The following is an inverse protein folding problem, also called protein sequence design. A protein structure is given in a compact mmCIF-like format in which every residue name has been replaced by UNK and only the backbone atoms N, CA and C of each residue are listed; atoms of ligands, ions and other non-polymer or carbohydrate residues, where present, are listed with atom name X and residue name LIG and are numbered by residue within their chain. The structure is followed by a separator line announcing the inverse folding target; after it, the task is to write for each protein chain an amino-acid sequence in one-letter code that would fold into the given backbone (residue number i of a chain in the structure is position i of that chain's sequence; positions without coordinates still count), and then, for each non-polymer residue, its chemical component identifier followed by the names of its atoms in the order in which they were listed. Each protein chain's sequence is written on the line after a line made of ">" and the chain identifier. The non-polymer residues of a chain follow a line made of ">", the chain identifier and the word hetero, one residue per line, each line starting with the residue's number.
data_IF_762161680924
#
_entry.id   IF_762161680924
#
_cell.length_a   1.000
_cell.length_b   1.000
_cell.length_c   1.000
_cell.angle_alpha   90.00
_cell.angle_beta   90.00
_cell.angle_gamma   90.00
#
_symmetry.space_group_name_H-M   'P 1'
#
loop_
_entity.id
_entity.type
_entity.pdbx_description
1 polymer ?
#
# COMPACT_ATOMS: atom_id res chain seq x y z
N UNK A 1 -12.65 33.07 12.58
CA UNK A 1 -12.62 32.06 11.64
C UNK A 1 -11.29 32.36 10.45
N UNK A 2 -12.17 32.60 9.57
CA UNK A 2 -11.33 33.92 8.63
C UNK A 2 -9.34 34.45 8.13
N UNK A 3 -9.43 34.82 9.84
CA UNK A 3 -7.99 35.22 10.05
C UNK A 3 -7.61 34.00 10.82
N UNK A 4 -7.75 33.03 11.04
CA UNK A 4 -7.09 31.35 11.16
C UNK A 4 -7.04 30.95 9.95
N UNK A 5 -7.89 30.88 9.06
CA UNK A 5 -7.67 30.07 7.43
C UNK A 5 -7.08 31.11 7.03
N UNK A 6 -5.76 32.17 7.21
CA UNK A 6 -4.98 33.03 6.44
C UNK A 6 -5.81 33.97 5.06
N UNK A 7 -7.13 33.77 5.46
CA UNK A 7 -8.50 34.71 4.38
C UNK A 7 -8.36 36.25 4.69
N UNK A 8 -7.75 36.87 6.31
CA UNK A 8 -7.91 38.04 6.34
C UNK A 8 -6.97 38.40 7.41
N UNK A 9 -6.22 39.80 7.64
CA UNK A 9 -5.09 40.44 7.92
C UNK A 9 -5.69 40.82 9.41
N UNK A 10 -4.85 41.59 10.35
CA UNK A 10 -5.12 41.96 11.50
C UNK A 10 -5.51 43.11 11.56
N UNK A 11 -5.36 44.32 10.19
CA UNK A 11 -6.07 45.36 9.97
C UNK A 11 -7.07 45.35 9.96
N UNK A 12 -7.53 44.18 8.90
CA UNK A 12 -9.04 43.90 8.83
C UNK A 12 -10.15 43.19 10.00
N UNK A 13 -9.33 42.39 10.45
CA UNK A 13 -9.79 42.04 12.33
C UNK A 13 -10.22 43.19 13.05
N UNK A 14 -9.33 44.15 13.05
CA UNK A 14 -9.06 45.75 14.02
C UNK A 14 -10.25 46.22 13.66
N UNK A 15 -10.55 46.65 12.10
CA UNK A 15 -11.59 47.32 11.52
C UNK A 15 -12.84 46.79 11.90
N UNK A 16 -12.99 45.43 12.08
CA UNK A 16 -14.06 44.75 12.18
C UNK A 16 -14.76 45.10 14.04
N UNK A 17 -13.39 44.53 14.43
CA UNK A 17 -13.60 45.08 15.83
C UNK A 17 -13.59 46.43 16.53
N UNK A 18 -13.48 47.51 15.72
CA UNK A 18 -13.55 49.12 16.11
C UNK A 18 -15.49 49.22 15.45
N UNK A 19 -15.79 48.71 14.32
CA UNK A 19 -17.03 48.60 14.07
C UNK A 19 -18.18 48.26 15.52
N UNK A 20 -17.65 46.71 15.70
CA UNK A 20 -18.27 46.23 17.23
C UNK A 20 -18.59 47.40 18.22
N UNK A 21 -17.16 47.79 18.68
CA UNK A 21 -17.18 48.95 19.69
C UNK A 21 -17.90 49.90 19.83
N UNK A 22 -17.66 50.71 18.48
CA UNK A 22 -18.51 51.81 18.36
C UNK A 22 -20.06 51.55 18.19
N UNK A 23 -20.24 50.60 17.61
CA UNK A 23 -21.95 50.26 17.98
C UNK A 23 -22.25 49.54 18.95
N UNK A 24 -20.98 49.24 20.02
CA UNK A 24 -22.03 49.08 21.56
C UNK A 24 -21.50 49.76 22.55
N UNK A 25 -20.75 51.32 21.92
CA UNK A 25 -20.71 52.51 22.55
C UNK A 25 -19.25 51.94 23.90
N UNK A 26 -18.12 51.23 23.39
CA UNK A 26 -17.08 51.48 24.14
C UNK A 26 -16.46 52.27 23.83
N UNK A 27 -16.14 53.09 24.57
CA UNK A 27 -15.54 54.12 24.75
C UNK A 27 -13.87 54.08 25.17
N UNK A 28 -13.50 53.18 25.42
CA UNK A 28 -11.94 52.23 26.44
C UNK A 28 -12.10 51.12 25.40
N UNK A 29 -10.77 50.80 24.50
CA UNK A 29 -10.28 49.51 23.68
C UNK A 29 -9.11 49.25 23.18
N UNK A 30 -8.64 48.20 23.62
CA UNK A 30 -7.58 47.92 22.96
C UNK A 30 -6.62 48.40 21.83
N UNK A 31 -5.65 48.91 21.91
CA UNK A 31 -5.28 49.33 20.57
C UNK A 31 -4.65 48.41 19.67
N UNK A 32 -4.47 48.26 18.26
CA UNK A 32 -4.95 47.25 17.40
C UNK A 32 -3.31 46.42 17.93
N UNK A 33 -2.18 47.10 18.55
CA UNK A 33 -0.83 46.43 18.95
C UNK A 33 -1.39 45.31 19.86
N UNK A 34 -2.13 45.76 20.92
CA UNK A 34 -2.66 45.16 21.96
C UNK A 34 -3.28 43.72 21.60
N UNK A 35 -4.38 44.13 20.19
CA UNK A 35 -4.94 43.07 20.01
C UNK A 35 -4.39 41.85 19.21
N UNK A 36 -3.32 42.33 18.56
CA UNK A 36 -2.27 41.31 18.21
C UNK A 36 -1.48 40.73 18.93
N UNK A 37 -1.37 41.49 19.96
CA UNK A 37 -0.29 40.85 21.17
C UNK A 37 -1.08 39.67 21.35
N UNK A 38 -2.68 40.07 21.58
CA UNK A 38 -3.43 38.78 22.15
C UNK A 38 -3.71 37.65 21.08
N UNK A 39 -4.43 38.17 19.70
CA UNK A 39 -3.82 36.64 19.12
C UNK A 39 -2.62 36.29 18.72
N UNK A 40 -2.13 36.39 19.03
CA UNK A 40 -0.66 35.78 18.97
C UNK A 40 -0.59 35.12 19.96
N UNK A 41 -0.36 35.25 21.54
CA UNK A 41 -0.52 34.95 22.83
C UNK A 41 -2.10 33.81 22.15
N UNK A 42 -2.84 33.61 21.74
CA UNK A 42 -3.88 32.58 21.63
C UNK A 42 -3.65 31.86 20.55
N UNK A 43 -2.85 31.85 19.47
CA UNK A 43 -2.35 31.19 18.50
C UNK A 43 -1.27 30.21 18.68
N UNK A 44 -0.35 30.77 20.04
CA UNK A 44 0.83 30.05 20.35
C UNK A 44 0.61 28.98 21.61
N UNK A 45 -0.98 29.41 21.99
CA UNK A 45 -1.86 29.19 23.10
C UNK A 45 -1.87 27.13 22.73
N UNK A 46 -1.20 26.34 23.91
CA UNK A 46 -2.73 24.86 23.56
C UNK A 46 -3.54 24.50 22.54
N UNK A 47 -3.44 23.57 21.30
CA UNK A 47 -4.57 24.00 20.66
C UNK A 47 -4.43 25.18 19.29
N UNK A 48 -4.11 26.12 19.74
CA UNK A 48 -4.34 27.38 18.54
C UNK A 48 -4.05 27.10 17.49
N UNK A 49 -2.56 26.75 17.28
CA UNK A 49 -1.74 26.21 16.08
C UNK A 49 -2.19 24.99 15.59
N UNK A 50 -2.98 24.11 15.74
CA UNK A 50 -3.85 23.27 15.45
C UNK A 50 -5.05 23.75 14.64
N UNK A 51 -5.99 24.36 15.64
CA UNK A 51 -6.94 25.14 14.93
C UNK A 51 -7.09 26.02 13.57
N UNK A 52 -5.62 26.73 13.97
CA UNK A 52 -5.47 27.23 12.54
C UNK A 52 -4.48 26.73 11.55
N UNK A 53 -3.96 25.77 12.08
CA UNK A 53 -4.15 24.64 10.72
C UNK A 53 -4.71 23.95 10.14
N UNK A 54 -5.71 23.42 10.86
CA UNK A 54 -7.07 22.75 10.42
C UNK A 54 -7.87 23.70 9.96
N UNK A 55 -7.91 25.12 10.36
CA UNK A 55 -9.26 25.92 9.32
C UNK A 55 -8.07 26.51 7.55
N UNK A 56 -7.13 26.65 7.94
CA UNK A 56 -6.24 27.00 7.04
C UNK A 56 -5.78 25.82 5.43
N UNK A 57 -6.01 24.41 6.07
CA UNK A 57 -5.38 23.70 5.27
C UNK A 57 -6.53 22.18 5.08
N UNK A 58 -7.33 22.15 6.25
CA UNK A 58 -8.92 21.48 6.18
C UNK A 58 -8.54 20.09 7.01
N UNK A 59 -9.49 18.92 7.08
CA UNK A 59 -9.46 18.61 7.91
C UNK A 59 -8.64 16.83 8.18
N UNK A 60 -8.41 16.35 6.15
CA UNK A 60 -7.74 15.59 5.84
C UNK A 60 -5.82 16.13 6.33
N UNK A 61 -5.52 16.97 6.29
CA UNK A 61 -4.02 17.69 6.14
C UNK A 61 -4.03 17.71 7.82
N UNK A 62 -4.92 18.27 8.52
CA UNK A 62 -4.83 18.43 9.62
C UNK A 62 -4.51 16.49 10.78
N UNK A 63 -5.35 15.61 10.07
CA UNK A 63 -5.71 14.21 10.11
C UNK A 63 -3.37 14.04 9.85
N UNK A 64 -3.52 14.38 8.86
CA UNK A 64 -1.81 13.78 8.42
C UNK A 64 -0.61 14.23 9.54
N UNK A 65 -0.79 15.59 9.89
CA UNK A 65 0.40 16.80 10.22
C UNK A 65 0.25 16.80 11.91
N UNK A 66 -1.50 17.24 12.23
CA UNK A 66 -1.30 17.69 13.76
C UNK A 66 -1.88 16.62 14.24
N UNK A 67 -2.91 15.67 13.96
CA UNK A 67 -3.01 14.55 15.01
C UNK A 67 -2.24 14.19 15.41
N UNK A 68 -2.45 13.34 16.92
CA UNK A 68 -1.39 12.69 17.62
C UNK A 68 -1.99 11.09 16.95
N UNK A 69 -0.42 10.82 16.83
CA UNK A 69 -0.54 9.53 16.47
C UNK A 69 -0.36 8.23 17.16
N UNK A 70 -0.53 7.17 18.03
CA UNK A 70 -0.12 5.92 18.53
C UNK A 70 0.80 5.39 17.66
N UNK A 71 1.95 5.00 18.71
CA UNK A 71 2.40 4.32 18.05
C UNK A 71 2.33 2.51 18.40
N UNK A 72 1.93 2.01 17.12
CA UNK A 72 2.03 0.72 17.21
C UNK A 72 3.44 -0.23 17.27
N UNK A 73 2.36 -1.07 18.40
CA UNK A 73 3.46 -1.67 19.25
C UNK A 73 3.02 -3.16 18.29
N UNK A 74 4.17 -3.37 17.70
CA UNK A 74 4.18 -4.58 17.01
C UNK A 74 4.89 -5.87 17.41
N UNK A 75 5.46 -5.46 18.83
CA UNK A 75 6.76 -6.31 19.56
C UNK A 75 5.76 -7.54 19.99
N UNK A 76 4.11 -7.05 20.71
CA UNK A 76 3.27 -8.25 20.78
C UNK A 76 2.65 -8.81 19.69
N UNK A 77 2.96 -8.91 18.68
CA UNK A 77 2.27 -10.01 17.60
C UNK A 77 3.63 -11.48 17.70
N UNK A 78 2.66 -12.09 16.68
CA UNK A 78 3.91 -13.44 16.61
C UNK A 78 4.01 -12.83 15.21
N UNK A 79 5.07 -13.35 14.42
CA UNK A 79 5.96 -13.52 13.33
C UNK A 79 4.48 -14.10 12.42
N UNK A 80 4.07 -14.01 11.49
CA UNK A 80 3.32 -14.60 10.42
C UNK A 80 1.39 -14.57 11.39
N UNK A 81 1.61 -13.52 12.24
CA UNK A 81 0.49 -13.11 12.99
C UNK A 81 -0.62 -11.82 11.75
N UNK A 82 0.61 -11.05 11.78
CA UNK A 82 -0.26 -9.98 11.32
C UNK A 82 0.81 -9.42 9.85
N UNK A 83 -0.39 -9.47 8.52
CA UNK A 83 0.82 -9.34 7.22
C UNK A 83 -0.24 -8.45 6.60
N UNK A 84 0.81 -7.05 6.65
CA UNK A 84 0.40 -6.10 5.43
C UNK A 84 0.74 -6.45 3.94
N UNK A 85 -0.72 -6.32 3.25
CA UNK A 85 -0.25 -6.20 1.82
C UNK A 85 -0.51 -4.50 1.05
N UNK A 86 0.40 -4.48 -0.04
CA UNK A 86 0.38 -2.92 -0.62
C UNK A 86 0.95 -3.26 -1.97
N UNK A 87 1.18 -2.55 -2.79
CA UNK A 87 1.44 -2.13 -4.07
C UNK A 87 2.45 -1.13 -4.62
N UNK A 88 3.27 -1.21 -5.23
CA UNK A 88 4.35 -0.10 -5.40
C UNK A 88 4.34 -0.29 -7.19
N UNK A 89 4.41 1.21 -7.51
CA UNK A 89 5.43 1.07 -8.53
C UNK A 89 6.76 1.70 -9.16
N UNK A 90 7.25 1.03 -9.09
CA UNK A 90 9.20 1.30 -9.43
C UNK A 90 9.04 2.99 -10.29
N UNK A 91 10.03 3.63 -9.70
CA UNK A 91 10.72 4.75 -10.13
C UNK A 91 11.62 4.58 -11.43
N UNK A 92 11.54 3.69 -12.50
CA UNK A 92 12.61 3.09 -12.94
C UNK A 92 11.97 2.26 -14.21
N UNK A 93 12.34 1.83 -15.58
CA UNK A 93 12.11 1.55 -16.97
C UNK A 93 12.69 0.54 -17.09
N UNK A 94 11.83 -0.30 -17.50
CA UNK A 94 12.35 -1.74 -18.13
C UNK A 94 11.97 -2.45 -19.09
N UNK A 95 12.38 -3.05 -20.13
CA UNK A 95 11.59 -3.71 -21.62
C UNK A 95 10.71 -4.88 -21.06
N UNK A 96 9.78 -4.83 -21.82
CA UNK A 96 8.49 -5.66 -21.88
C UNK A 96 8.28 -6.17 -23.39
N UNK A 97 8.22 -7.14 -23.28
CA UNK A 97 7.55 -8.09 -24.31
C UNK A 97 6.06 -8.04 -24.76
N UNK A 98 5.15 -7.46 -25.20
CA UNK A 98 3.79 -7.61 -25.35
C UNK A 98 3.62 -8.32 -25.71
N UNK A 99 2.10 -9.39 -25.53
CA UNK A 99 1.50 -10.32 -26.45
C UNK A 99 1.37 -10.25 -27.74
N UNK A 100 1.49 -9.02 -28.26
CA UNK A 100 1.60 -9.09 -29.78
C UNK A 100 3.24 -9.07 -30.46
N UNK A 101 3.98 -9.20 -29.41
CA UNK A 101 5.23 -9.03 -30.07
C UNK A 101 5.90 -8.15 -29.70
N UNK A 102 5.34 -6.86 -29.60
CA UNK A 102 5.98 -5.79 -29.15
C UNK A 102 6.55 -5.46 -28.29
N UNK A 103 7.85 -4.48 -27.81
CA UNK A 103 8.72 -4.51 -27.09
C UNK A 103 8.57 -3.11 -26.77
N UNK A 104 8.23 -2.73 -25.16
CA UNK A 104 7.94 -1.31 -25.09
C UNK A 104 8.62 -1.29 -23.45
N UNK A 105 8.80 0.01 -23.52
CA UNK A 105 9.48 0.34 -21.97
C UNK A 105 8.08 0.39 -21.05
N UNK A 106 8.21 -0.03 -20.16
CA UNK A 106 6.94 0.12 -18.79
C UNK A 106 7.95 0.42 -17.15
N UNK A 107 6.80 0.83 -16.77
CA UNK A 107 7.38 1.05 -15.16
C UNK A 107 7.33 -1.01 -14.16
N UNK A 108 7.94 -1.16 -13.75
CA UNK A 108 7.02 -2.35 -13.28
C UNK A 108 6.48 -1.60 -12.21
N UNK A 109 5.60 -3.05 -11.81
CA UNK A 109 5.25 -3.14 -10.27
C UNK A 109 5.31 -3.90 -9.49
N UNK A 110 4.74 -3.90 -8.03
CA UNK A 110 5.30 -5.21 -7.26
C UNK A 110 4.30 -4.97 -6.22
N UNK A 111 3.48 -6.23 -6.79
CA UNK A 111 2.40 -6.73 -5.16
C UNK A 111 3.40 -7.22 -4.45
N UNK A 112 3.24 -6.65 -2.98
CA UNK A 112 4.07 -6.98 -1.87
C UNK A 112 3.39 -7.49 -0.80
N UNK A 113 4.04 -8.26 0.36
CA UNK A 113 3.65 -9.07 1.32
C UNK A 113 4.06 -8.80 2.57
N UNK A 114 4.36 -7.86 3.60
CA UNK A 114 5.03 -7.63 5.04
C UNK A 114 4.59 -8.05 5.86
N UNK A 115 5.24 -8.86 6.45
CA UNK A 115 5.13 -9.36 8.25
C UNK A 115 5.68 -8.31 9.13
N UNK A 116 4.38 -8.03 9.73
CA UNK A 116 4.34 -6.78 10.76
C UNK A 116 5.26 -6.60 11.69
N UNK A 117 5.90 -8.11 12.29
CA UNK A 117 6.40 -8.17 13.10
C UNK A 117 8.04 -8.07 13.05
N UNK A 118 8.29 -8.84 12.56
CA UNK A 118 9.53 -9.09 11.65
C UNK A 118 10.02 -7.79 10.43
N UNK A 119 9.27 -7.42 9.85
CA UNK A 119 9.04 -6.37 8.74
C UNK A 119 9.85 -6.97 7.13
N UNK A 120 9.98 -8.59 7.55
CA UNK A 120 10.22 -9.33 6.41
C UNK A 120 9.39 -9.33 5.32
N UNK A 121 9.56 -9.21 3.59
CA UNK A 121 9.35 -9.62 2.66
C UNK A 121 8.17 -10.81 2.64
N UNK A 122 7.73 -11.55 3.15
CA UNK A 122 6.79 -12.71 2.92
C UNK A 122 6.40 -13.10 1.56
N UNK A 123 5.99 -12.64 0.63
CA UNK A 123 5.48 -12.47 -0.48
C UNK A 123 5.29 -11.35 -1.86
N UNK A 124 5.81 -11.74 -2.86
CA UNK A 124 6.06 -10.61 -3.36
C UNK A 124 6.02 -10.96 -5.15
N UNK A 125 5.37 -9.91 -5.86
CA UNK A 125 5.23 -10.77 -7.32
C UNK A 125 5.34 -9.09 -8.16
N UNK A 126 6.27 -9.55 -9.23
CA UNK A 126 6.57 -8.61 -9.82
C UNK A 126 5.58 -8.57 -11.38
N UNK A 127 4.98 -7.51 -11.84
CA UNK A 127 3.96 -7.10 -12.69
C UNK A 127 4.10 -5.84 -13.56
N UNK A 128 3.19 -6.38 -14.55
CA UNK A 128 3.36 -4.72 -15.54
C UNK A 128 1.87 -4.08 -14.98
N UNK A 129 0.56 -4.73 -14.61
CA UNK A 129 -0.16 -4.26 -14.12
C UNK A 129 -1.14 -5.22 -13.30
N UNK A 130 -0.80 -4.88 -11.74
CA UNK A 130 -1.44 -5.20 -10.79
C UNK A 130 -2.76 -5.43 -10.39
N UNK A 131 -3.23 -6.56 -10.59
CA UNK A 131 -4.76 -7.02 -10.35
C UNK A 131 -4.90 -8.03 -9.82
N UNK A 132 -5.85 -8.67 -9.12
CA UNK A 132 -6.84 -9.41 -8.70
C UNK A 132 -6.07 -10.64 -8.67
N UNK A 133 -5.27 -11.33 -10.27
CA UNK A 133 -4.69 -12.45 -10.76
C UNK A 133 -3.54 -12.34 -9.45
N UNK A 134 -2.76 -10.76 -10.10
CA UNK A 134 -1.75 -11.08 -9.44
C UNK A 134 -1.26 -11.06 -7.85
N UNK A 135 -2.61 -10.39 -7.65
CA UNK A 135 -2.55 -10.27 -6.24
C UNK A 135 -2.77 -12.30 -5.24
N UNK A 136 -3.37 -13.29 -6.17
CA UNK A 136 -3.59 -14.34 -5.46
C UNK A 136 -2.06 -14.73 -5.88
N UNK A 137 -1.31 -14.20 -6.91
CA UNK A 137 -0.17 -14.99 -7.45
C UNK A 137 0.59 -15.33 -6.43
N UNK A 138 0.59 -13.57 -5.76
CA UNK A 138 1.59 -13.03 -4.82
C UNK A 138 1.00 -13.64 -3.32
N UNK A 139 -0.03 -13.64 -3.03
CA UNK A 139 -0.51 -14.70 -1.73
C UNK A 139 0.12 -15.73 -1.26
N UNK A 140 -0.12 -16.72 -2.45
CA UNK A 140 0.17 -18.16 -2.78
C UNK A 140 1.87 -18.24 -3.24
N UNK A 141 2.81 -17.25 -3.36
CA UNK A 141 3.80 -17.38 -3.30
C UNK A 141 4.40 -17.27 -1.57
N UNK A 142 3.71 -16.25 -1.01
CA UNK A 142 3.94 -15.75 0.22
C UNK A 142 3.65 -17.69 1.30
N UNK A 143 2.39 -17.77 0.73
CA UNK A 143 2.31 -19.19 1.14
C UNK A 143 3.54 -20.31 1.21
N UNK A 144 3.96 -20.69 0.16
CA UNK A 144 4.75 -21.36 0.34
C UNK A 144 6.69 -20.97 0.13
N UNK A 145 6.88 -19.82 0.33
CA UNK A 145 8.34 -19.44 0.39
C UNK A 145 8.64 -18.85 1.26
N UNK A 146 10.05 -19.33 1.64
CA UNK A 146 10.60 -18.88 2.81
C UNK A 146 11.55 -17.80 2.54
N UNK A 147 11.25 -16.51 3.37
CA UNK A 147 10.57 -16.38 4.14
C UNK A 147 8.96 -16.54 4.10
N UNK A 148 7.90 -17.34 4.37
CA UNK A 148 6.74 -16.97 4.06
C UNK A 148 5.46 -18.16 5.01
N UNK A 149 4.64 -18.35 4.83
CA UNK A 149 3.56 -18.94 5.55
C UNK A 149 1.78 -18.53 5.31
N UNK A 150 1.06 -19.16 5.93
CA UNK A 150 -0.39 -18.71 6.16
C UNK A 150 -0.75 -17.65 7.52
N UNK A 151 -1.09 -16.67 6.85
CA UNK A 151 -0.71 -15.53 8.24
C UNK A 151 -2.21 -15.76 8.67
N UNK A 152 -2.30 -15.31 9.97
CA UNK A 152 -3.93 -14.96 10.56
C UNK A 152 -4.47 -14.07 10.66
N UNK A 153 -3.81 -12.60 10.73
CA UNK A 153 -4.77 -11.89 9.97
C UNK A 153 -3.61 -11.03 8.83
N UNK A 154 -4.82 -10.84 7.65
CA UNK A 154 -4.24 -10.12 6.81
C UNK A 154 -4.92 -8.58 6.73
N UNK A 155 -3.77 -7.63 6.74
CA UNK A 155 -4.78 -6.14 6.30
C UNK A 155 -3.77 -5.57 5.05
N UNK A 156 -4.94 -5.17 4.21
CA UNK A 156 -4.74 -4.95 2.74
C UNK A 156 -5.61 -3.75 2.42
N UNK A 157 -5.76 -2.85 1.44
CA UNK A 157 -5.63 -1.26 1.04
C UNK A 157 -7.50 -1.85 0.59
N UNK A 158 -7.86 -0.89 0.46
CA UNK A 158 -9.70 -0.51 -0.06
C UNK A 158 -9.68 -0.27 -1.99
N UNK A 159 -8.05 -0.89 -2.51
CA UNK A 159 -8.25 -0.99 -3.68
C UNK A 159 -9.45 -1.46 -3.97
N UNK A 160 -10.17 -1.92 -5.08
CA UNK A 160 -10.51 -2.95 -5.77
C UNK A 160 -10.37 -4.07 -5.87
N UNK A 161 -9.00 -4.38 -6.22
CA UNK A 161 -8.16 -5.69 -6.61
C UNK A 161 -8.15 -6.38 -5.63
N UNK A 162 -7.98 -5.81 -4.25
CA UNK A 162 -7.63 -6.62 -2.90
C UNK A 162 -9.41 -6.83 -2.08
N UNK A 163 -10.18 -6.48 -2.37
CA UNK A 163 -11.67 -6.22 -2.12
C UNK A 163 -12.90 -6.46 -2.96
N UNK A 164 -12.39 -6.72 -4.36
CA UNK A 164 -12.66 -7.55 -5.40
C UNK A 164 -14.07 -9.17 -4.63
N UNK A 165 -15.05 -9.10 -5.19
CA UNK A 165 -15.95 -10.54 -5.07
C UNK A 165 -15.05 -11.76 -5.20
N UNK A 166 -14.15 -11.83 -6.06
CA UNK A 166 -13.38 -13.12 -6.30
C UNK A 166 -12.12 -13.17 -4.95
N UNK A 167 -11.89 -12.18 -4.48
CA UNK A 167 -11.24 -12.27 -3.04
C UNK A 167 -11.76 -12.68 -1.89
N UNK A 168 -13.01 -11.83 -1.83
CA UNK A 168 -13.41 -11.63 -0.33
C UNK A 168 -14.98 -12.38 -0.32
N UNK A 169 -15.47 -12.97 -1.56
CA UNK A 169 -16.47 -13.71 -1.42
C UNK A 169 -17.51 -12.80 -1.42
N UNK A 170 -17.54 -11.57 -1.33
CA UNK A 170 -18.63 -10.50 -1.42
C UNK A 170 -19.28 -9.71 -2.14
N UNK A 171 -20.40 -9.11 -1.99
CA UNK A 171 -20.57 -7.98 -3.22
C UNK A 171 -20.30 -6.68 -2.36
N UNK A 172 -20.20 -5.96 -3.41
CA UNK A 172 -19.37 -4.10 -2.91
C UNK A 172 -20.76 -3.84 -2.12
N UNK A 173 -21.84 -4.22 -2.18
CA UNK A 173 -22.58 -3.46 -1.26
C UNK A 173 -22.49 -4.00 0.58
N UNK A 174 -22.53 -5.33 0.59
CA UNK A 174 -22.11 -5.82 2.11
C UNK A 174 -20.77 -5.80 2.51
N UNK A 175 -19.65 -4.90 2.08
CA UNK A 175 -18.36 -4.69 2.50
C UNK A 175 -18.45 -3.73 3.19
N UNK A 176 -18.25 -4.11 4.88
CA UNK A 176 -18.03 -3.15 6.03
C UNK A 176 -16.49 -3.13 6.02
N UNK A 177 -15.88 -2.47 7.16
CA UNK A 177 -14.31 -1.71 7.01
C UNK A 177 -13.53 -3.18 7.48
N UNK A 178 -14.43 -4.27 8.62
CA UNK A 178 -14.02 -5.38 8.79
C UNK A 178 -15.00 -6.11 8.05
N UNK A 179 -13.94 -7.48 7.06
CA UNK A 179 -14.81 -8.55 6.41
C UNK A 179 -15.38 -9.65 7.62
N UNK A 180 -16.55 -9.91 7.37
CA UNK A 180 -17.16 -11.12 8.24
C UNK A 180 -16.91 -11.86 6.95
N UNK A 181 -16.74 -12.76 7.13
CA UNK A 181 -16.60 -14.11 5.98
C UNK A 181 -18.16 -14.63 6.36
N UNK A 182 -18.96 -14.56 4.91
CA UNK A 182 -20.20 -14.92 5.05
C UNK A 182 -20.33 -16.25 4.88
N UNK A 183 -20.74 -17.08 5.30
CA UNK A 183 -20.93 -18.73 5.33
C UNK A 183 -21.31 -19.23 3.95
N UNK A 184 -21.99 -18.50 3.41
CA UNK A 184 -22.69 -18.29 1.80
C UNK A 184 -21.96 -18.26 0.68
N UNK A 185 -20.95 -17.31 0.85
CA UNK A 185 -19.60 -17.43 -0.07
C UNK A 185 -18.76 -16.97 0.20
N UNK A 186 -17.75 -18.32 0.09
CA UNK A 186 -15.98 -18.52 0.15
C UNK A 186 -15.34 -17.85 -1.12
N UNK A 187 -14.71 -16.49 -0.22
CA UNK A 187 -13.78 -16.28 -1.16
C UNK A 187 -12.36 -16.85 -1.36
N UNK A 188 -11.22 -15.98 -2.21
CA UNK A 188 -9.96 -16.58 -2.00
C UNK A 188 -9.23 -17.02 -0.66
N UNK A 189 -9.26 -15.70 0.01
CA UNK A 189 -8.60 -15.29 1.31
C UNK A 189 -9.19 -16.41 2.18
N UNK A 190 -10.16 -16.89 2.38
CA UNK A 190 -10.25 -18.02 3.30
C UNK A 190 -10.59 -19.21 2.73
N UNK A 191 -10.27 -19.60 1.26
CA UNK A 191 -9.92 -20.88 0.82
C UNK A 191 -8.40 -21.09 0.76
N UNK A 192 -7.45 -20.26 0.51
CA UNK A 192 -6.04 -19.96 1.35
C UNK A 192 -6.08 -19.81 3.13
N UNK A 193 -7.13 -20.17 3.49
CA UNK A 193 -6.71 -20.46 5.35
C UNK A 193 -6.51 -19.60 5.73
N UNK A 194 -6.80 -18.33 5.45
CA UNK A 194 -6.22 -16.58 5.86
C UNK A 194 -8.03 -16.41 7.10
N UNK A 195 -7.67 -16.32 8.44
CA UNK A 195 -9.07 -15.98 8.83
C UNK A 195 -9.52 -14.88 8.99
N UNK A 196 -8.67 -13.73 9.14
CA UNK A 196 -9.00 -12.42 9.21
C UNK A 196 -8.56 -11.48 8.34
N UNK A 197 -9.14 -10.46 7.36
CA UNK A 197 -9.33 -9.63 6.38
C UNK A 197 -9.37 -8.13 6.92
N UNK A 198 -8.84 -7.50 7.61
CA UNK A 198 -8.77 -5.85 7.84
C UNK A 198 -8.35 -5.38 6.51
N UNK A 199 -8.99 -4.21 6.67
CA UNK A 199 -8.92 -3.31 5.63
C UNK A 199 -8.55 -1.90 6.19
N UNK A 200 -7.52 -1.01 5.34
CA UNK A 200 -6.53 0.62 5.72
C UNK A 200 -7.76 1.18 5.73
N UNK A 201 -8.07 2.23 6.86
CA UNK A 201 -8.86 3.32 6.87
C UNK A 201 -8.75 4.43 5.73
N UNK A 202 -9.42 4.83 4.69
CA UNK A 202 -9.35 5.92 3.99
C UNK A 202 -8.32 6.89 4.12
N UNK A 203 -7.86 7.31 3.45
CA UNK A 203 -6.75 8.66 3.41
C UNK A 203 -5.90 8.90 4.73
N UNK A 204 -5.18 7.08 5.48
CA UNK A 204 -4.55 7.47 6.69
C UNK A 204 -3.06 6.13 6.83
N UNK A 205 -2.34 7.11 5.25
CA UNK A 205 -1.29 6.66 5.03
C UNK A 205 -0.59 5.94 6.26
N UNK A 206 -0.49 6.24 7.18
CA UNK A 206 0.25 6.23 8.11
C UNK A 206 0.24 4.86 9.08
N UNK A 207 -1.07 4.06 8.56
CA UNK A 207 -1.90 2.68 8.81
C UNK A 207 -0.87 1.57 8.80
N UNK A 208 0.18 1.84 7.51
CA UNK A 208 1.09 0.76 6.64
C UNK A 208 2.30 0.87 6.52
N UNK A 209 3.10 -0.14 7.70
CA UNK A 209 4.89 0.20 7.75
C UNK A 209 5.34 -0.44 6.02
N UNK A 210 4.41 -0.93 5.58
CA UNK A 210 4.99 -1.39 4.20
C UNK A 210 5.47 0.07 3.06
N UNK A 211 4.53 1.06 3.39
CA UNK A 211 4.96 2.39 2.68
C UNK A 211 6.46 3.01 2.56
N UNK A 212 6.82 2.92 4.03
CA UNK A 212 7.89 3.12 4.79
C UNK A 212 9.57 2.08 3.90
N UNK A 213 8.94 1.06 3.47
CA UNK A 213 9.43 0.08 3.12
C UNK A 213 9.56 0.46 1.56
N UNK A 214 8.74 0.77 0.64
CA UNK A 214 8.53 1.35 -0.41
C UNK A 214 8.86 2.52 -0.31
N UNK A 215 9.34 3.38 0.07
CA UNK A 215 10.16 4.85 0.54
C UNK A 215 11.41 4.46 0.30
N UNK A 216 12.48 3.19 0.91
CA UNK A 216 13.44 2.53 1.24
C UNK A 216 13.71 2.01 -0.22
N UNK A 217 12.93 1.45 -0.60
CA UNK A 217 13.12 0.53 -2.28
C UNK A 217 13.12 1.67 -3.03
N UNK A 218 12.62 3.32 -3.51
CA UNK A 218 12.77 4.22 -4.06
C UNK A 218 14.35 4.58 -3.77
N UNK A 219 14.97 4.59 -2.38
CA UNK A 219 15.90 5.24 -2.21
C UNK A 219 16.87 4.77 -2.12
N UNK A 220 17.09 3.32 -2.10
CA UNK A 220 17.90 2.31 -2.03
C UNK A 220 18.04 1.22 -3.69
N UNK A 221 17.42 0.95 -4.13
CA UNK A 221 17.25 -0.11 -5.13
C UNK A 221 16.93 0.92 -6.11
N UNK A 222 15.72 1.54 -6.39
CA UNK A 222 15.41 2.51 -7.71
C UNK A 222 16.37 3.42 -7.99
N UNK A 223 17.31 3.78 -7.48
CA UNK A 223 18.23 5.55 -7.66
C UNK A 223 19.63 4.16 -8.55
N UNK A 224 19.52 3.17 -8.48
CA UNK A 224 20.93 2.34 -9.17
C UNK A 224 20.90 2.56 -10.31
N UNK A 225 19.43 2.10 -11.15
CA UNK A 225 18.86 1.55 -12.74
C UNK A 225 19.35 2.98 -13.40
N UNK A 226 20.26 3.46 -14.45
CA UNK A 226 20.16 4.28 -15.20
C UNK A 226 18.87 5.16 -15.65
N UNK A 227 17.82 3.99 -16.00
CA UNK A 227 16.42 4.51 -16.46
C UNK A 227 15.62 4.90 -15.06
N UNK A 228 15.84 5.15 -14.14
CA UNK A 228 15.55 5.79 -13.22
C UNK A 228 14.91 7.47 -13.79
N UNK A 229 13.49 7.32 -13.15
CA UNK A 229 12.82 8.25 -13.39
C UNK A 229 12.46 9.44 -12.75
N UNK A 230 13.05 9.78 -11.79
CA UNK A 230 12.48 9.98 -10.37
C UNK A 230 11.37 9.98 -9.72
N UNK A 231 11.34 10.15 -8.37
CA UNK A 231 10.15 9.82 -7.01
C UNK A 231 8.88 10.51 -7.30
N UNK A 232 8.47 11.82 -8.58
CA UNK A 232 7.74 12.73 -8.23
C UNK A 232 7.47 13.02 -9.44
N UNK A 233 5.79 13.06 -10.08
CA UNK A 233 5.20 13.43 -10.79
C UNK A 233 5.43 14.79 -10.39
N UNK A 234 5.90 15.68 -11.45
CA UNK A 234 5.75 17.49 -11.54
C UNK A 234 7.28 17.99 -10.48
N UNK A 235 7.99 16.47 -10.05
CA UNK A 235 9.19 17.06 -9.39
C UNK A 235 9.97 18.46 -10.59
N UNK A 236 10.70 19.16 -9.98
CA UNK A 236 11.69 19.94 -10.86
C UNK A 236 12.60 19.26 -12.02
N UNK A 237 13.00 19.92 -12.80
CA UNK A 237 13.27 19.53 -13.74
C UNK A 237 14.48 18.54 -13.94
N UNK A 238 15.54 18.75 -12.32
CA UNK A 238 16.72 18.56 -12.21
C UNK A 238 16.70 16.93 -11.85
N UNK A 239 15.51 16.92 -10.78
CA UNK A 239 15.53 15.44 -10.41
C UNK A 239 14.56 14.00 -11.40
N UNK A 240 14.29 14.76 -12.86
CA UNK A 240 14.24 13.69 -13.62
C UNK A 240 15.40 13.40 -14.83
N UNK A 241 16.27 11.92 -14.16
CA UNK A 241 17.63 11.57 -14.58
C UNK A 241 17.05 11.20 -16.18
N UNK A 242 16.15 10.57 -16.12
CA UNK A 242 16.12 9.85 -17.95
C UNK A 242 14.67 10.68 -18.70
N UNK A 243 15.16 10.85 -19.32
CA UNK A 243 14.02 11.62 -20.82
C UNK A 243 14.37 10.73 -22.11
N UNK A 244 14.86 10.11 -22.29
CA UNK A 244 15.42 9.22 -23.86
C UNK A 244 14.79 7.76 -23.22
N UNK A 245 13.96 7.33 -22.97
CA UNK A 245 13.75 6.09 -22.74
C UNK A 245 13.27 5.45 -23.76
N UNK A 246 12.77 5.97 -24.65
CA UNK A 246 12.82 6.00 -26.41
C UNK A 246 14.08 5.30 -26.65
N UNK A 247 15.01 6.42 -27.11
CA UNK A 247 16.23 5.95 -27.32
C UNK A 247 16.95 4.76 -26.31
N UNK A 248 16.60 4.54 -25.20
CA UNK A 248 17.50 3.37 -24.11
C UNK A 248 16.95 2.34 -24.72
N UNK A 249 14.87 2.30 -25.11
CA UNK A 249 14.93 0.67 -25.63
C UNK A 249 15.45 0.37 -27.03
N UNK A 250 15.47 1.48 -27.64
CA UNK A 250 15.81 1.04 -28.78
C UNK A 250 17.50 0.78 -29.12
N UNK A 251 18.30 1.06 -27.75
CA UNK A 251 19.87 0.28 -27.90
C UNK A 251 20.00 -0.55 -27.06
N UNK A 252 19.16 -1.06 -26.59
CA UNK A 252 18.75 -2.06 -25.69
C UNK A 252 19.63 -2.07 -24.31
N UNK A 253 19.59 -0.91 -23.61
CA UNK A 253 20.20 -0.06 -22.44
C UNK A 253 19.29 -0.49 -21.08
N UNK A 254 17.61 -0.84 -21.60
CA UNK A 254 16.73 -1.45 -20.84
C UNK A 254 16.66 -2.83 -20.24
N UNK A 255 17.14 -3.17 -18.97
CA UNK A 255 16.87 -4.46 -18.28
C UNK A 255 15.24 -5.01 -18.55
N UNK A 256 15.41 -6.43 -19.18
CA UNK A 256 14.28 -6.82 -18.86
C UNK A 256 13.67 -7.30 -17.64
N UNK A 257 11.92 -7.99 -17.80
CA UNK A 257 11.82 -7.85 -16.51
C UNK A 257 12.12 -9.22 -15.77
N UNK A 258 13.04 -10.15 -16.00
CA UNK A 258 13.10 -10.96 -15.88
C UNK A 258 14.81 -10.72 -15.06
N UNK A 259 15.44 -10.08 -16.05
CA UNK A 259 16.93 -9.34 -15.33
C UNK A 259 16.51 -8.27 -14.11
N UNK A 260 15.28 -7.37 -14.33
CA UNK A 260 14.89 -6.86 -13.21
C UNK A 260 14.39 -7.38 -11.99
N UNK A 261 13.41 -8.70 -11.95
CA UNK A 261 13.12 -9.47 -11.15
C UNK A 261 14.31 -10.30 -10.12
N UNK A 262 15.53 -10.63 -10.85
CA UNK A 262 16.18 -10.67 -10.07
C UNK A 262 17.47 -10.28 -9.51
N UNK A 263 17.22 -8.75 -10.01
CA UNK A 263 18.28 -8.03 -9.35
C UNK A 263 17.50 -7.63 -7.99
N UNK A 264 16.03 -7.54 -8.18
CA UNK A 264 15.11 -7.43 -6.82
C UNK A 264 15.36 -8.71 -6.09
N UNK A 265 15.30 -9.60 -6.40
CA UNK A 265 14.77 -10.39 -5.44
C UNK A 265 16.39 -10.84 -4.31
N UNK A 266 17.48 -10.45 -5.04
CA UNK A 266 18.95 -10.43 -4.38
C UNK A 266 19.20 -9.43 -3.65
N UNK A 267 18.60 -7.99 -4.58
CA UNK A 267 18.71 -7.16 -3.53
C UNK A 267 17.95 -6.98 -2.37
N UNK A 268 16.63 -7.82 -1.93
CA UNK A 268 15.23 -7.99 -1.39
C UNK A 268 16.44 -8.90 -0.22
N UNK A 269 16.55 -10.20 -0.50
CA UNK A 269 17.25 -11.12 0.15
C UNK A 269 18.56 -11.18 0.86
N UNK A 270 19.46 -10.39 0.24
CA UNK A 270 20.93 -10.60 0.43
C UNK A 270 21.40 -8.93 0.99
N UNK A 271 20.19 -7.66 0.86
CA UNK A 271 20.41 -6.27 1.00
C UNK A 271 19.58 -5.96 2.27
N UNK A 272 18.20 -6.33 2.22
CA UNK A 272 16.90 -5.92 3.01
C UNK A 272 17.01 -6.47 4.30
N UNK A 273 16.95 -7.48 4.47
CA UNK A 273 16.55 -9.16 4.81
C UNK A 273 17.57 -9.01 5.99
N UNK A 274 18.81 -8.65 5.61
CA UNK A 274 19.81 -9.21 6.39
C UNK A 274 20.59 -7.97 6.72
N UNK A 275 19.63 -6.46 6.58
CA UNK A 275 20.44 -4.94 7.21
C UNK A 275 19.56 -5.06 8.70
N UNK A 276 20.18 -4.51 9.69
CA UNK A 276 19.63 -3.79 11.04
C UNK A 276 18.48 -3.10 10.37
N UNK A 277 17.07 -2.95 11.04
CA UNK A 277 16.19 -2.53 11.45
C UNK A 277 15.64 -1.49 12.24
N UNK A 278 16.11 -0.56 11.67
CA UNK A 278 15.68 0.77 12.86
C UNK A 278 14.75 0.76 13.56
N UNK A 279 13.63 0.03 13.11
CA UNK A 279 12.67 -0.05 14.19
C UNK A 279 12.14 -1.49 14.80
N UNK A 280 13.18 -2.20 14.62
CA UNK A 280 13.41 -3.02 15.63
C UNK A 280 14.47 -2.82 16.67
N UNK A 281 15.26 -2.27 16.21
CA UNK A 281 16.19 -1.87 17.10
C UNK A 281 15.76 -0.91 18.07
N UNK A 282 14.88 -0.03 18.01
CA UNK A 282 14.11 0.77 18.35
C UNK A 282 12.90 0.43 19.35
N UNK A 283 12.52 -0.91 19.02
CA UNK A 283 11.77 -1.46 20.05
C UNK A 283 12.46 -2.59 20.56
N UNK A 284 14.01 -2.49 20.78
CA UNK A 284 14.62 -3.49 21.73
C UNK A 284 14.68 -5.11 21.26
N UNK A 285 14.38 -5.31 20.22
CA UNK A 285 14.10 -6.89 19.55
C UNK A 285 15.69 -7.04 19.58
N UNK A 286 15.44 -8.40 20.20
CA UNK A 286 16.81 -9.24 20.27
C UNK A 286 17.16 -9.36 18.85
N UNK A 287 16.43 -9.63 18.01
CA UNK A 287 17.06 -9.65 16.59
C UNK A 287 16.45 -8.54 15.72
N UNK A 288 17.68 -7.86 15.23
CA UNK A 288 17.37 -6.68 14.94
C UNK A 288 17.17 -6.54 13.24
N UNK A 289 17.53 -8.05 12.65
CA UNK A 289 17.15 -7.98 11.07
C UNK A 289 15.80 -8.44 10.98
N UNK A 290 15.36 -8.03 9.62
CA UNK A 290 14.19 -8.79 9.11
C UNK A 290 14.36 -10.50 9.31
N UNK A 291 15.26 -10.57 8.34
CA UNK A 291 15.42 -12.42 8.54
C UNK A 291 15.52 -12.91 9.49
N UNK A 292 16.61 -12.44 10.68
CA UNK A 292 16.28 -12.81 11.74
C UNK A 292 15.97 -13.07 12.99
N UNK A 293 14.51 -11.83 13.08
CA UNK A 293 13.41 -11.97 13.82
C UNK A 293 12.86 -13.31 12.93
N UNK A 294 12.77 -12.82 11.87
CA UNK A 294 11.17 -13.97 10.95
C UNK A 294 11.79 -15.37 11.37
N UNK A 295 12.78 -15.76 12.00
CA UNK A 295 13.52 -17.02 11.90
C UNK A 295 13.33 -17.97 12.85
N UNK A 296 13.57 -16.63 14.07
CA UNK A 296 14.06 -17.10 15.40
C UNK A 296 12.89 -16.35 16.56
N UNK A 297 11.95 -15.38 15.94
CA UNK A 297 10.97 -14.78 16.99
C UNK A 297 9.47 -16.30 16.56
N UNK A 298 8.82 -15.44 17.83
CA UNK A 298 7.54 -16.56 18.25
C UNK A 298 7.16 -16.54 16.87
N UNK A 299 6.17 -17.77 16.27
CA UNK A 299 5.69 -17.49 14.83
C UNK A 299 3.68 -17.99 15.37
N UNK A 300 3.04 -17.50 14.59
CA UNK A 300 1.91 -18.26 14.22
C UNK A 300 1.97 -18.91 13.21
N UNK A 301 1.69 -20.29 13.82
CA UNK A 301 1.59 -21.71 12.91
C UNK A 301 0.34 -21.67 12.25
N UNK A 302 0.22 -22.28 11.28
CA UNK A 302 -0.99 -22.68 10.51
C UNK A 302 -0.28 -23.60 9.18
N UNK A 303 -1.08 -24.92 9.27
CA UNK A 303 -0.75 -25.50 7.51
C UNK A 303 -1.33 -24.51 6.49
N UNK A 304 -0.55 -24.50 5.18
CA UNK A 304 -0.28 -24.19 4.32
C UNK A 304 -1.79 -25.28 3.65
N UNK A 305 -2.45 -25.00 2.71
CA UNK A 305 -3.34 -25.83 1.97
C UNK A 305 -2.55 -26.41 1.03
N UNK A 306 -3.16 -28.08 0.40
CA UNK A 306 -2.34 -28.42 -0.34
C UNK A 306 -1.74 -28.06 -1.35
N UNK A 307 -0.62 -27.79 -2.59
CA UNK A 307 -0.16 -26.89 -3.34
C UNK A 307 -0.94 -27.29 -4.84
N UNK A 308 -1.28 -28.38 -4.61
CA UNK A 308 -2.61 -29.00 -5.90
C UNK A 308 -3.98 -27.83 -6.16
N UNK A 309 -4.44 -27.77 -4.85
CA UNK A 309 -5.54 -27.13 -4.48
C UNK A 309 -5.19 -25.44 -4.30
N UNK A 310 -4.07 -25.11 -4.26
CA UNK A 310 -4.11 -23.30 -4.36
C UNK A 310 -3.74 -23.20 -5.55
N UNK A 311 -3.44 -23.77 -6.78
CA UNK A 311 -3.23 -24.05 -7.76
C UNK A 311 -4.37 -23.85 -8.93
N UNK A 312 -5.51 -24.73 -8.31
CA UNK A 312 -6.62 -24.18 -8.89
C UNK A 312 -7.58 -23.41 -8.33
N UNK A 313 -7.18 -22.88 -7.01
CA UNK A 313 -7.77 -21.38 -6.86
C UNK A 313 -7.26 -20.41 -7.82
N UNK A 314 -6.03 -20.59 -7.82
CA UNK A 314 -5.59 -19.54 -9.35
C UNK A 314 -6.07 -19.69 -10.72
N UNK A 315 -6.37 -20.78 -11.28
CA UNK A 315 -7.30 -21.08 -12.22
C UNK A 315 -8.22 -20.26 -12.51
N UNK A 316 -8.87 -19.37 -13.54
CA UNK A 316 -9.90 -18.45 -13.79
C UNK A 316 -11.36 -19.53 -13.65
N UNK A 317 -12.07 -19.33 -13.33
CA UNK A 317 -13.55 -20.29 -13.67
C UNK A 317 -13.94 -19.75 -14.51
N UNK A 318 -14.16 -20.42 -15.40
CA UNK A 318 -14.72 -19.97 -16.81
C UNK A 318 -15.94 -21.17 -17.14
N UNK A 319 -17.47 -20.56 -17.67
CA UNK A 319 -18.33 -21.40 -18.18
C UNK A 319 -18.23 -21.71 -19.49
N UNK A 320 -18.40 -22.71 -20.15
CA UNK A 320 -18.36 -23.36 -21.87
C UNK A 320 -19.82 -23.80 -21.33
N UNK A 321 -20.47 -24.11 -22.63
CA UNK A 321 -21.70 -24.80 -22.76
C UNK A 321 -21.77 -25.67 -23.64
N UNK A 322 -22.07 -27.20 -22.55
CA UNK A 322 -21.90 -28.66 -23.04
C UNK A 322 -22.93 -28.58 -24.31
N UNK A 323 -22.62 -29.32 -25.54
CA UNK A 323 -23.30 -29.87 -26.41
C UNK A 323 -23.01 -31.35 -26.33
N UNK A 324 -23.93 -31.84 -27.47
CA UNK A 324 -24.20 -33.38 -27.51
C UNK A 324 -22.80 -34.06 -28.24
N UNK A 325 -21.76 -33.25 -28.62
CA UNK A 325 -20.50 -33.53 -28.91
C UNK A 325 -19.22 -33.53 -27.79
N UNK A 326 -19.67 -32.75 -26.63
CA UNK A 326 -18.89 -32.39 -25.54
C UNK A 326 -18.77 -30.71 -25.12
N UNK A 327 -17.79 -30.32 -24.64
CA UNK A 327 -17.31 -29.03 -24.16
C UNK A 327 -16.17 -28.52 -25.82
N UNK A 328 -16.63 -27.50 -26.39
CA UNK A 328 -15.87 -27.02 -27.02
C UNK A 328 -15.21 -25.43 -26.28
N UNK A 329 -13.81 -26.06 -25.98
CA UNK A 329 -13.31 -24.39 -25.44
C UNK A 329 -11.93 -24.25 -25.90
N UNK A 330 -11.40 -23.23 -26.31
CA UNK A 330 -9.53 -22.98 -26.87
C UNK A 330 -9.57 -23.76 -27.84
N UNK A 331 -10.18 -24.30 -28.75
CA UNK A 331 -10.27 -24.54 -29.69
C UNK A 331 -10.30 -26.14 -29.77
N UNK A 332 -9.89 -26.75 -29.01
CA UNK A 332 -10.21 -27.81 -28.33
C UNK A 332 -11.60 -28.55 -28.08
N UNK A 333 -12.19 -29.87 -28.85
CA UNK A 333 -13.19 -30.58 -28.30
C UNK A 333 -13.20 -31.44 -27.13
N UNK A 334 -13.59 -30.76 -25.56
CA UNK A 334 -13.71 -32.06 -24.12
C UNK A 334 -14.42 -32.97 -24.79
N UNK A 335 -14.40 -34.03 -24.50
CA UNK A 335 -15.37 -35.16 -24.40
C UNK A 335 -14.70 -36.26 -22.83
N UNK A 336 -16.08 -36.38 -22.35
CA UNK A 336 -16.07 -37.70 -21.28
C UNK A 336 -17.34 -38.53 -21.37
N UNK A 337 -17.55 -39.20 -20.82
CA UNK A 337 -18.38 -40.72 -20.64
C UNK A 337 -19.31 -39.49 -19.96
N UNK A 338 -18.94 -38.75 -18.81
CA UNK A 338 -19.70 -38.49 -17.70
C UNK A 338 -20.48 -37.51 -18.25
N UNK A 339 -20.06 -36.55 -19.10
CA UNK A 339 -20.45 -35.49 -19.96
C UNK A 339 -22.21 -36.20 -20.53
N UNK A 340 -22.18 -37.47 -20.66
CA UNK A 340 -23.69 -37.37 -20.90
C UNK A 340 -24.68 -37.72 -20.70
N UNK A 341 -24.82 -37.49 -19.07
CA UNK A 341 -26.02 -37.39 -17.98
C UNK A 341 -25.72 -35.70 -17.65
N UNK A 342 -25.09 -35.03 -18.48
CA UNK A 342 -25.58 -33.83 -18.15
C UNK A 342 -26.73 -33.14 -19.21
#
# INVERSE_FOLDING_TARGET
>A
RRFAANLGTIEMLYEKFEEVAEGRGWENYPSIKTVARYIKHLMDSRGGESARYLAANGSREWKNKKMLKGKRDATSLKVMEYVVGDEHTFDFWVQWVAPNGKIKAVRPKLAAWMDMRSRAIVGDVACIDANSQTLKESLVKMIYSEPGGVPHILHVDNGKDYTGKTMTGQSRKKRNIDFEFDAETVGFYQRIGIEEVGRSLPYQPWDKPIERFFSTVCSKFSKWFESYTGTLTGSKTYAKRQKDVEGMLERGELLTMEEFFEAWTKWKNEKYHTREHRGLKDAGEKWITPISLFENGERYEKAAPPREYAAMLLMKADTARVTNQGINKFGTLYTDLSLIHI
#
